data_IF_469167978063
#
_entry.id   IF_469167978063
#
_cell.length_a   1.000
_cell.length_b   1.000
_cell.length_c   1.000
_cell.angle_alpha   90.00
_cell.angle_beta   90.00
_cell.angle_gamma   90.00
#
_symmetry.space_group_name_H-M   'P 1'
#
loop_
_entity.id
_entity.type
_entity.pdbx_description
1 polymer ?
#
# COMPACT_ATOMS: atom_id res chain seq x y z
N UNK A 1 29.64 58.96 -17.29
CA UNK A 1 30.25 57.09 -16.70
C UNK A 1 29.10 57.10 -15.32
N UNK A 2 28.16 56.91 -15.51
CA UNK A 2 27.39 55.78 -16.31
C UNK A 2 27.46 54.28 -15.95
N UNK A 3 27.74 53.23 -14.81
CA UNK A 3 27.49 51.80 -14.83
C UNK A 3 26.98 51.69 -13.31
N UNK A 4 26.35 51.02 -12.91
CA UNK A 4 25.20 50.03 -13.33
C UNK A 4 24.43 49.82 -11.93
N UNK A 5 22.82 49.47 -11.65
CA UNK A 5 22.74 49.19 -11.20
C UNK A 5 22.63 47.40 -11.35
N UNK A 6 22.46 46.75 -9.90
CA UNK A 6 21.68 45.07 -9.91
C UNK A 6 21.32 45.25 -8.48
N UNK A 7 20.08 44.63 -8.44
CA UNK A 7 19.48 44.34 -7.05
C UNK A 7 19.77 42.83 -6.67
N UNK A 8 20.25 42.72 -5.20
CA UNK A 8 20.50 41.56 -4.93
C UNK A 8 19.14 40.70 -4.16
N UNK A 9 18.51 39.76 -5.41
CA UNK A 9 17.29 39.31 -4.64
C UNK A 9 17.56 38.30 -3.66
N UNK A 10 16.53 38.67 -2.27
CA UNK A 10 16.60 37.96 -1.28
C UNK A 10 15.52 36.92 -2.07
N UNK A 11 16.16 35.27 -2.31
CA UNK A 11 14.84 34.03 -2.75
C UNK A 11 14.68 34.00 -0.76
N UNK A 12 13.72 33.98 -1.16
CA UNK A 12 12.82 33.32 0.45
C UNK A 12 12.84 31.94 0.23
N UNK A 13 13.15 30.88 0.47
CA UNK A 13 13.27 29.29 0.43
C UNK A 13 11.77 29.07 1.20
N UNK A 14 10.72 29.34 0.42
CA UNK A 14 9.26 29.08 0.90
C UNK A 14 9.29 27.30 1.04
N UNK A 15 10.54 26.50 0.47
CA UNK A 15 10.11 25.19 0.42
C UNK A 15 10.93 24.16 1.62
N UNK A 16 11.93 25.24 2.73
CA UNK A 16 12.08 24.51 4.16
C UNK A 16 11.17 24.35 4.89
N UNK A 17 10.52 24.89 5.32
CA UNK A 17 8.99 24.77 6.28
C UNK A 17 8.22 23.50 6.34
N UNK A 18 7.98 22.74 4.69
CA UNK A 18 7.20 21.70 4.96
C UNK A 18 8.13 20.08 5.41
N UNK A 19 9.33 20.18 4.98
CA UNK A 19 10.52 19.05 5.77
C UNK A 19 10.78 19.10 6.92
N UNK A 20 10.90 20.69 7.80
CA UNK A 20 10.81 20.48 9.03
C UNK A 20 9.60 20.22 9.86
N UNK A 21 8.23 20.20 9.58
CA UNK A 21 7.33 19.47 9.65
C UNK A 21 7.46 18.02 9.98
N UNK A 22 8.21 17.45 9.13
CA UNK A 22 8.30 15.79 9.31
C UNK A 22 9.00 15.22 10.29
N UNK A 23 10.09 16.29 10.29
CA UNK A 23 11.08 15.34 12.05
C UNK A 23 10.49 15.54 13.01
N UNK A 24 9.42 16.30 13.48
CA UNK A 24 9.33 16.63 14.93
C UNK A 24 7.70 15.99 15.38
N UNK A 25 7.18 15.25 14.84
CA UNK A 25 5.66 14.75 15.79
C UNK A 25 5.24 13.14 15.36
N UNK A 26 5.87 12.21 16.37
CA UNK A 26 5.23 11.34 16.54
C UNK A 26 4.87 10.84 18.04
N UNK A 27 4.31 11.36 18.63
CA UNK A 27 3.56 10.90 19.86
C UNK A 27 2.50 11.86 20.21
N UNK A 28 1.59 11.38 20.86
CA UNK A 28 -0.14 11.36 20.65
C UNK A 28 -1.28 11.36 19.88
N UNK A 29 -2.25 10.15 21.27
CA UNK A 29 -3.44 9.81 20.36
C UNK A 29 -4.59 10.89 19.67
N UNK A 30 -3.87 11.76 18.87
CA UNK A 30 -4.79 12.67 18.07
C UNK A 30 -4.48 12.74 16.87
N UNK A 31 -3.66 11.67 15.86
CA UNK A 31 -3.42 11.35 14.84
C UNK A 31 -4.75 10.53 14.24
N UNK A 32 -5.37 9.61 15.33
CA UNK A 32 -6.50 8.76 14.60
C UNK A 32 -7.23 9.42 13.48
N UNK A 33 -7.72 10.78 13.51
CA UNK A 33 -8.67 11.46 12.21
C UNK A 33 -7.92 11.72 11.22
N UNK A 34 -6.66 12.09 11.26
CA UNK A 34 -6.16 13.01 9.84
C UNK A 34 -5.21 11.88 9.28
N UNK A 35 -5.15 10.37 9.37
CA UNK A 35 -4.46 9.65 8.36
C UNK A 35 -5.55 8.81 7.09
N UNK A 36 -6.43 9.44 7.14
CA UNK A 36 -7.35 8.72 6.04
C UNK A 36 -6.98 9.53 4.31
N UNK A 37 -7.26 10.78 4.44
CA UNK A 37 -6.65 11.25 3.46
C UNK A 37 -5.00 11.20 2.80
N UNK A 38 -4.03 11.05 4.54
CA UNK A 38 -2.54 11.18 3.85
C UNK A 38 -2.39 9.74 3.15
N UNK A 39 -3.18 8.97 3.37
CA UNK A 39 -2.62 7.32 3.06
C UNK A 39 -3.34 7.20 1.51
N UNK A 40 -4.70 7.64 0.94
CA UNK A 40 -5.22 7.98 -0.27
C UNK A 40 -4.35 8.79 -1.10
N UNK A 41 -3.75 9.74 -0.43
CA UNK A 41 -2.76 10.59 -1.29
C UNK A 41 -1.51 9.86 -1.35
N UNK A 42 -0.77 8.87 -0.85
CA UNK A 42 0.39 8.57 -0.86
C UNK A 42 0.13 7.22 -1.75
N UNK A 43 -1.14 6.54 -1.62
CA UNK A 43 -1.38 5.51 -2.68
C UNK A 43 -1.87 5.75 -4.16
N UNK A 44 -2.26 7.13 -4.13
CA UNK A 44 -2.75 7.89 -5.21
C UNK A 44 -1.69 7.74 -6.42
N UNK A 45 -0.64 8.18 -5.45
CA UNK A 45 0.83 8.55 -6.48
C UNK A 45 2.07 7.77 -6.31
N UNK A 46 1.59 6.34 -6.11
CA UNK A 46 2.50 5.48 -5.65
C UNK A 46 3.67 5.99 -4.96
N UNK A 47 3.39 6.28 -3.61
CA UNK A 47 4.23 6.94 -2.77
C UNK A 47 3.51 5.93 -1.10
N UNK A 48 3.85 5.22 -1.83
CA UNK A 48 3.05 4.17 0.08
C UNK A 48 4.97 3.79 -0.22
N UNK A 49 5.12 3.60 1.55
CA UNK A 49 6.55 2.80 1.87
C UNK A 49 6.72 1.68 2.05
N UNK A 50 6.42 1.16 0.48
CA UNK A 50 6.88 -0.36 -0.45
C UNK A 50 8.23 -0.17 0.37
N UNK A 51 9.14 -1.55 0.26
CA UNK A 51 10.43 -1.31 -0.30
C UNK A 51 11.29 -0.85 -0.93
N UNK A 52 10.15 -1.20 -2.19
CA UNK A 52 11.04 0.11 -3.29
C UNK A 52 10.94 1.26 -3.37
N UNK A 53 10.35 1.47 -2.62
CA UNK A 53 9.96 3.63 -2.50
C UNK A 53 11.04 3.77 -0.88
N UNK A 54 11.38 2.71 -0.09
CA UNK A 54 12.22 3.09 0.79
C UNK A 54 13.61 2.57 0.46
N UNK A 55 14.06 1.77 -0.22
CA UNK A 55 15.49 1.95 -0.83
C UNK A 55 15.92 3.26 -1.97
N UNK A 56 15.09 3.64 -2.46
CA UNK A 56 15.36 5.15 -3.02
C UNK A 56 15.78 6.31 -2.17
N UNK A 57 15.52 6.04 -0.93
CA UNK A 57 15.66 6.63 0.41
C UNK A 57 16.95 7.09 1.25
N UNK A 58 17.19 5.44 1.39
CA UNK A 58 18.40 4.92 1.97
C UNK A 58 18.53 3.11 1.69
N UNK A 59 19.54 3.27 1.80
CA UNK A 59 20.60 1.18 0.81
C UNK A 59 20.82 0.69 2.14
N UNK A 60 20.22 0.92 3.55
CA UNK A 60 19.77 0.00 4.49
C UNK A 60 18.71 -1.10 3.45
N UNK A 61 17.77 -0.78 2.88
CA UNK A 61 16.80 -1.34 2.33
C UNK A 61 16.79 -2.30 0.81
N UNK A 62 18.32 -1.90 0.18
CA UNK A 62 18.78 -2.85 -0.62
C UNK A 62 18.34 -4.25 -0.87
N UNK A 63 18.45 -4.79 0.16
CA UNK A 63 18.59 -6.59 0.23
C UNK A 63 17.03 -6.50 1.10
N UNK A 64 15.84 -6.02 1.75
CA UNK A 64 14.97 -6.18 1.99
C UNK A 64 13.80 -6.70 1.33
N UNK A 65 13.44 -8.10 1.75
CA UNK A 65 12.05 -8.59 0.71
C UNK A 65 11.33 -8.06 1.18
N UNK A 66 9.62 -8.73 0.40
CA UNK A 66 8.32 -8.05 1.11
C UNK A 66 7.84 -8.54 2.15
N UNK A 67 7.97 -8.03 3.63
CA UNK A 67 7.93 -8.55 4.65
C UNK A 67 6.46 -9.13 5.25
N UNK A 68 6.21 -9.73 3.92
CA UNK A 68 5.15 -10.21 3.96
C UNK A 68 5.37 -11.79 3.24
N UNK A 69 5.57 -11.71 2.46
CA UNK A 69 6.03 -13.08 1.77
C UNK A 69 7.78 -13.62 2.08
N UNK A 70 8.33 -12.45 2.14
CA UNK A 70 10.02 -12.63 2.26
C UNK A 70 11.02 -13.36 1.12
N UNK A 71 10.12 -13.17 0.24
CA UNK A 71 10.24 -14.29 -0.85
C UNK A 71 10.79 -13.35 -2.76
N UNK A 72 10.00 -12.30 -2.73
CA UNK A 72 10.11 -11.06 -3.37
C UNK A 72 10.44 -9.52 -3.07
N UNK A 73 10.83 -8.68 -3.86
CA UNK A 73 10.80 -7.33 -3.74
C UNK A 73 9.77 -6.87 -3.97
N UNK A 74 9.31 -5.77 -2.62
CA UNK A 74 7.72 -5.25 -2.91
C UNK A 74 7.72 -4.16 -3.49
N UNK A 75 7.54 -4.46 -4.22
CA UNK A 75 6.60 -2.94 -4.79
C UNK A 75 4.91 -3.15 -4.95
N UNK A 76 4.85 -2.01 -5.67
CA UNK A 76 3.15 -2.06 -5.19
C UNK A 76 2.43 -2.81 -6.09
N UNK A 77 3.20 -2.91 -7.34
CA UNK A 77 2.67 -4.20 -8.44
C UNK A 77 2.45 -5.34 -7.11
N UNK A 78 3.33 -5.88 -6.71
CA UNK A 78 4.09 -6.82 -5.57
C UNK A 78 2.95 -7.26 -4.65
N UNK A 79 2.84 -5.77 -4.30
CA UNK A 79 1.60 -5.71 -3.08
C UNK A 79 0.22 -6.52 -3.33
N UNK A 80 -0.09 -6.21 -4.07
CA UNK A 80 -1.80 -7.06 -5.05
C UNK A 80 -1.37 -8.13 -4.93
N UNK A 81 -0.58 -8.93 -5.32
CA UNK A 81 -0.33 -10.30 -5.89
C UNK A 81 0.46 -10.77 -4.74
N UNK A 82 0.98 -10.40 -3.76
CA UNK A 82 1.35 -11.01 -2.66
C UNK A 82 0.73 -12.11 -2.37
N UNK A 83 1.30 -13.73 -1.90
CA UNK A 83 0.38 -14.49 -1.54
C UNK A 83 -0.04 -14.62 0.12
N UNK A 84 1.71 -13.75 0.68
CA UNK A 84 1.42 -13.38 2.06
C UNK A 84 0.19 -12.46 2.67
N UNK A 85 0.17 -11.71 1.71
CA UNK A 85 -1.06 -10.83 1.76
C UNK A 85 -2.72 -10.88 1.06
N UNK A 86 -2.81 -12.57 0.70
CA UNK A 86 -3.64 -12.64 -0.74
C UNK A 86 -4.98 -12.68 0.86
N UNK A 87 -4.70 -13.74 1.66
CA UNK A 87 -6.37 -13.38 2.99
C UNK A 87 -6.86 -12.18 3.32
N UNK A 88 -5.92 -11.00 3.58
CA UNK A 88 -6.02 -9.80 4.28
C UNK A 88 -6.81 -9.35 3.04
N UNK A 89 -6.32 -9.29 1.66
CA UNK A 89 -7.03 -8.27 0.11
C UNK A 89 -8.55 -9.08 0.14
N UNK A 90 -8.39 -10.63 0.51
CA UNK A 90 -10.08 -11.39 0.31
C UNK A 90 -10.81 -10.43 1.64
N UNK A 91 -10.02 -10.70 2.98
CA UNK A 91 -10.92 -9.88 4.17
C UNK A 91 -11.19 -8.33 3.34
N UNK A 92 -10.32 -8.00 3.08
CA UNK A 92 -10.59 -5.83 2.69
C UNK A 92 -11.81 -6.29 1.56
N UNK A 93 -12.32 -6.57 0.53
CA UNK A 93 -13.05 -6.64 -0.71
C UNK A 93 -14.18 -7.01 0.02
N UNK A 94 -14.17 -8.40 0.78
CA UNK A 94 -15.28 -8.81 1.84
C UNK A 94 -16.05 -7.78 2.50
N UNK A 95 -15.45 -6.53 3.33
CA UNK A 95 -15.75 -5.53 4.17
C UNK A 95 -16.48 -4.36 3.36
N UNK A 96 -15.37 -4.43 2.00
CA UNK A 96 -15.87 -3.38 1.24
C UNK A 96 -17.30 -3.86 0.81
N UNK A 97 -17.59 -5.17 0.02
CA UNK A 97 -19.08 -5.42 -0.52
C UNK A 97 -20.11 -5.38 0.71
N UNK A 98 -20.00 -5.80 1.84
CA UNK A 98 -20.71 -5.51 2.94
C UNK A 98 -20.89 -4.25 2.97
N UNK A 99 -20.24 -3.28 3.26
CA UNK A 99 -20.58 -1.66 3.42
C UNK A 99 -21.67 -1.20 2.05
N UNK A 100 -20.83 -1.55 1.02
CA UNK A 100 -21.33 -1.10 -0.20
C UNK A 100 -23.21 -2.17 -0.34
N UNK A 101 -23.46 -2.90 -0.11
CA UNK A 101 -24.28 -3.46 0.26
C UNK A 101 -25.68 -3.16 1.41
N UNK A 102 -25.04 -3.24 2.15
CA UNK A 102 -25.76 -1.90 3.33
C UNK A 102 -25.42 -0.62 3.01
N UNK A 103 -25.19 0.02 1.70
CA UNK A 103 -25.46 1.38 1.48
C UNK A 103 -26.46 1.23 0.50
N UNK A 104 -26.39 0.99 -0.67
CA UNK A 104 -27.58 0.61 -1.50
C UNK A 104 -28.96 -0.38 -1.10
N UNK A 105 -28.85 -0.82 0.16
CA UNK A 105 -30.44 -1.10 0.75
C UNK A 105 -31.08 0.45 1.09
N UNK A 106 -30.31 1.52 1.26
CA UNK A 106 -31.19 2.83 1.32
C UNK A 106 -31.53 3.94 0.26
N UNK A 107 -31.41 2.73 -1.10
CA UNK A 107 -31.87 3.45 -2.47
C UNK A 107 -33.28 2.62 -2.78
N UNK A 108 -33.90 2.69 -3.22
CA UNK A 108 -35.10 2.25 -4.23
C UNK A 108 -34.75 1.43 -5.11
N UNK A 109 -33.76 0.67 -5.37
CA UNK A 109 -33.71 -0.07 -6.37
C UNK A 109 -34.45 -1.21 -7.03
N UNK A 110 -34.41 -0.66 -8.49
CA UNK A 110 -36.03 -1.52 -9.16
C UNK A 110 -35.64 -3.32 -8.58
N UNK A 111 -34.23 -3.39 -9.08
CA UNK A 111 -33.66 -5.26 -8.91
C UNK A 111 -33.28 -4.51 -7.47
N UNK A 112 -33.24 -6.24 -6.92
CA UNK A 112 -32.21 -6.58 -5.67
C UNK A 112 -31.68 -7.05 -6.17
N UNK A 113 -29.97 -6.11 -5.35
CA UNK A 113 -28.71 -6.29 -5.76
C UNK A 113 -28.31 -7.86 -5.12
N UNK A 114 -27.61 -8.22 -5.13
CA UNK A 114 -27.15 -9.61 -4.64
C UNK A 114 -25.88 -9.32 -4.06
N UNK A 115 -25.33 -9.75 -2.97
CA UNK A 115 -23.68 -9.91 -2.88
C UNK A 115 -22.88 -10.20 -4.05
N UNK A 116 -23.36 -11.15 -4.83
CA UNK A 116 -22.69 -12.00 -5.70
C UNK A 116 -22.19 -11.04 -6.85
N UNK A 117 -23.41 -10.75 -7.46
CA UNK A 117 -23.62 -9.42 -8.55
C UNK A 117 -22.70 -8.34 -8.07
N UNK A 118 -22.33 -7.92 -6.87
CA UNK A 118 -21.22 -6.81 -6.43
C UNK A 118 -20.07 -7.23 -6.58
N UNK A 119 -19.85 -8.78 -5.98
CA UNK A 119 -18.35 -8.64 -5.76
C UNK A 119 -18.14 -9.32 -7.55
N UNK A 120 -18.43 -9.47 -8.20
CA UNK A 120 -18.42 -10.00 -9.89
C UNK A 120 -18.20 -8.45 -10.63
N UNK A 121 -19.11 -7.56 -10.21
CA UNK A 121 -19.12 -6.20 -10.86
C UNK A 121 -17.69 -5.48 -10.00
N UNK A 122 -17.29 -5.57 -9.19
CA UNK A 122 -16.56 -4.64 -8.21
C UNK A 122 -15.22 -4.75 -8.54
N UNK A 123 -14.90 -6.58 -8.04
CA UNK A 123 -13.06 -7.42 -7.99
C UNK A 123 -13.18 -8.63 -8.98
N UNK A 124 -14.35 -8.62 -10.02
CA UNK A 124 -14.51 -9.51 -11.11
C UNK A 124 -13.45 -10.83 -11.26
N UNK A 125 -14.02 -11.81 -10.39
CA UNK A 125 -12.90 -13.35 -10.75
C UNK A 125 -13.91 -13.90 -11.71
N UNK A 126 -13.14 -14.24 -13.25
CA UNK A 126 -13.24 -15.23 -13.60
C UNK A 126 -12.14 -15.48 -14.46
N UNK A 127 -11.26 -16.09 -14.51
CA UNK A 127 -10.51 -17.05 -14.41
C UNK A 127 -9.41 -17.20 -14.01
N UNK A 128 -8.88 -18.41 -13.51
CA UNK A 128 -7.24 -18.81 -12.87
C UNK A 128 -6.27 -18.90 -14.26
N UNK A 129 -6.88 -18.60 -15.32
CA UNK A 129 -5.76 -18.61 -16.66
C UNK A 129 -5.76 -17.30 -17.05
N UNK A 130 -6.16 -16.08 -16.35
CA UNK A 130 -6.39 -14.57 -16.26
C UNK A 130 -6.42 -13.58 -15.39
N UNK A 131 -5.49 -14.09 -14.12
CA UNK A 131 -5.28 -13.39 -13.04
C UNK A 131 -5.42 -11.85 -13.12
N UNK A 132 -4.75 -11.13 -14.20
CA UNK A 132 -4.11 -10.29 -14.51
C UNK A 132 -5.32 -8.64 -13.83
N UNK A 133 -6.38 -9.57 -14.40
CA UNK A 133 -7.93 -8.24 -14.17
C UNK A 133 -8.39 -8.14 -13.07
N UNK A 134 -8.07 -8.85 -11.77
CA UNK A 134 -8.33 -8.54 -10.29
C UNK A 134 -7.22 -7.87 -9.95
N UNK A 135 -5.79 -8.59 -10.35
CA UNK A 135 -4.75 -7.49 -9.47
C UNK A 135 -4.68 -6.01 -10.34
N UNK A 136 -5.47 -6.36 -11.90
CA UNK A 136 -5.62 -4.33 -12.11
C UNK A 136 -6.70 -3.74 -11.51
N UNK A 137 -7.21 -4.43 -10.96
CA UNK A 137 -8.57 -3.79 -9.90
C UNK A 137 -8.72 -3.41 -8.75
N UNK A 138 -7.47 -4.22 -8.27
CA UNK A 138 -6.83 -4.20 -6.84
C UNK A 138 -5.72 -2.72 -6.61
N UNK A 139 -4.99 -2.67 -7.71
CA UNK A 139 -4.00 -1.30 -8.40
C UNK A 139 -4.44 -0.14 -8.30
N UNK A 140 -5.78 -0.29 -9.54
CA UNK A 140 -6.69 1.01 -9.78
C UNK A 140 -7.12 1.35 -8.15
N UNK A 141 -7.65 0.80 -7.48
CA UNK A 141 -8.73 1.01 -6.41
C UNK A 141 -7.56 1.25 -5.41
N UNK A 142 -6.20 1.04 -5.46
CA UNK A 142 -4.84 1.19 -4.35
C UNK A 142 -4.76 2.81 -4.68
N UNK A 143 -4.72 3.18 -6.11
CA UNK A 143 -4.53 4.56 -6.44
C UNK A 143 -5.78 5.39 -6.36
N UNK A 144 -6.82 5.23 -5.47
CA UNK A 144 -7.62 5.68 -5.89
C UNK A 144 -9.02 5.76 -7.11
N UNK A 145 -8.62 5.01 -7.94
CA UNK A 145 -9.60 5.15 -8.79
C UNK A 145 -10.00 3.81 -8.99
N UNK A 146 -11.14 4.19 -10.18
CA UNK A 146 -12.29 3.14 -10.45
C UNK A 146 -12.43 3.17 -11.99
N UNK A 147 -12.39 1.54 -12.23
CA UNK A 147 -12.23 1.44 -14.06
C UNK A 147 -13.99 1.96 -14.48
N UNK A 148 -13.06 2.01 -15.52
CA UNK A 148 -14.83 2.60 -16.48
C UNK A 148 -16.07 1.49 -16.44
N UNK A 149 -15.26 0.21 -16.53
CA UNK A 149 -16.00 -1.21 -16.53
C UNK A 149 -16.36 -1.63 -15.72
N UNK A 150 -15.81 -1.63 -14.18
CA UNK A 150 -16.74 -1.23 -12.85
C UNK A 150 -18.05 -0.53 -13.01
N UNK A 151 -17.96 0.77 -13.03
CA UNK A 151 -19.10 1.53 -13.19
C UNK A 151 -20.08 1.18 -14.06
N UNK A 152 -19.59 0.98 -15.52
CA UNK A 152 -20.91 0.34 -16.99
C UNK A 152 -21.21 -0.58 -15.80
N UNK A 153 -20.97 -1.50 -15.38
CA UNK A 153 -21.72 -3.13 -14.52
C UNK A 153 -22.43 -2.20 -13.88
N UNK A 154 -22.00 -1.70 -12.74
CA UNK A 154 -22.89 -0.86 -11.26
C UNK A 154 -24.00 0.17 -12.16
N UNK A 155 -23.86 0.50 -12.87
CA UNK A 155 -24.80 1.33 -14.10
C UNK A 155 -26.08 0.27 -14.25
N UNK A 156 -26.05 -0.89 -14.89
CA UNK A 156 -26.41 -1.76 -15.46
C UNK A 156 -27.47 -2.17 -13.93
N UNK A 157 -26.73 -2.83 -12.75
CA UNK A 157 -27.29 -3.13 -11.52
C UNK A 157 -28.41 -2.12 -11.03
N UNK A 158 -28.15 -0.94 -11.61
CA UNK A 158 -28.94 0.03 -10.70
C UNK A 158 -29.25 1.03 -11.93
N UNK A 159 -29.09 2.75 -11.02
CA UNK A 159 -29.27 3.67 -11.72
C UNK A 159 -28.10 4.67 -12.29
N UNK A 160 -27.37 5.38 -13.57
CA UNK A 160 -26.53 6.32 -13.47
C UNK A 160 -26.29 6.93 -11.90
N UNK A 161 -27.13 7.72 -11.86
CA UNK A 161 -27.19 8.43 -10.37
C UNK A 161 -26.43 8.07 -9.18
N UNK A 162 -27.45 6.20 -8.85
CA UNK A 162 -26.34 5.78 -7.78
C UNK A 162 -25.24 4.68 -7.95
N UNK A 163 -24.89 4.65 -9.39
CA UNK A 163 -23.89 4.17 -10.05
C UNK A 163 -22.21 5.30 -9.43
N UNK A 164 -22.59 6.25 -9.93
CA UNK A 164 -21.97 7.44 -9.81
C UNK A 164 -21.07 7.23 -8.12
N UNK A 165 -22.50 7.40 -7.28
CA UNK A 165 -22.28 7.48 -5.97
C UNK A 165 -21.50 6.44 -4.98
N UNK A 166 -21.88 5.26 -5.56
CA UNK A 166 -21.45 3.67 -5.49
C UNK A 166 -19.88 3.82 -5.79
N UNK A 167 -19.43 4.31 -7.01
CA UNK A 167 -18.10 4.61 -7.39
C UNK A 167 -17.11 5.27 -6.21
N UNK A 168 -17.55 6.44 -5.90
CA UNK A 168 -17.02 6.96 -4.28
C UNK A 168 -16.98 6.44 -3.29
N UNK A 169 -18.05 5.71 -2.81
CA UNK A 169 -17.98 4.67 -2.05
C UNK A 169 -17.37 3.79 -1.90
N UNK A 170 -16.77 3.24 -2.98
CA UNK A 170 -16.38 1.47 -3.35
C UNK A 170 -15.20 2.03 -2.84
N UNK A 171 -14.07 3.05 -3.49
CA UNK A 171 -13.22 4.08 -3.34
C UNK A 171 -12.93 3.96 -1.73
N UNK A 172 -13.59 4.74 -0.98
CA UNK A 172 -13.87 5.18 0.40
C UNK A 172 -13.86 3.80 1.37
N UNK A 173 -14.36 2.87 0.96
CA UNK A 173 -14.84 1.64 1.47
C UNK A 173 -14.02 0.46 1.67
N UNK A 174 -12.75 0.42 0.14
CA UNK A 174 -11.92 -0.06 0.11
C UNK A 174 -10.82 -0.09 0.49
N UNK A 175 -10.37 1.61 0.59
CA UNK A 175 -9.12 2.58 1.43
C UNK A 175 -9.36 2.10 2.95
N UNK A 176 -10.62 2.29 3.58
CA UNK A 176 -10.51 1.93 4.99
C UNK A 176 -10.21 0.66 5.20
N UNK A 177 -10.88 -0.22 4.45
CA UNK A 177 -10.93 -1.88 4.62
C UNK A 177 -9.27 -2.71 4.38
N UNK A 178 -8.42 -1.77 3.42
CA UNK A 178 -7.02 -1.93 3.02
C UNK A 178 -6.28 -1.27 4.02
N UNK A 179 -6.47 -0.04 4.83
CA UNK A 179 -5.92 0.33 5.54
C UNK A 179 -5.65 -0.28 6.76
N UNK A 180 -7.06 -0.81 7.47
CA UNK A 180 -7.25 -1.78 8.14
C UNK A 180 -6.30 -3.27 8.31
N UNK A 181 -6.61 -4.09 7.66
CA UNK A 181 -6.50 -5.69 7.26
C UNK A 181 -5.10 -5.47 5.91
N UNK A 182 -4.65 -4.99 5.30
CA UNK A 182 -3.49 -5.40 4.86
C UNK A 182 -2.28 -4.32 5.05
N UNK A 183 -2.66 -2.97 5.20
CA UNK A 183 -1.54 -1.97 5.73
C UNK A 183 -0.75 -1.98 6.54
N UNK A 184 -1.94 -1.78 7.72
CA UNK A 184 -1.16 -1.45 9.67
C UNK A 184 -0.42 -3.14 9.39
N UNK A 185 -1.35 -4.49 9.39
CA UNK A 185 -0.85 -5.72 9.10
C UNK A 185 1.00 -5.82 8.42
N UNK A 186 0.85 -5.49 7.20
CA UNK A 186 1.89 -5.13 6.51
C UNK A 186 3.25 -4.36 7.23
N UNK A 187 2.98 -3.30 8.15
CA UNK A 187 3.67 -2.34 8.48
C UNK A 187 3.89 -2.74 9.63
N UNK A 188 3.58 -3.56 10.76
CA UNK A 188 3.93 -4.52 11.86
C UNK A 188 4.91 -5.68 11.16
N UNK A 189 5.05 -6.10 10.18
CA UNK A 189 5.63 -7.34 9.69
C UNK A 189 6.59 -6.63 9.15
N UNK A 190 6.66 -5.42 8.48
CA UNK A 190 8.14 -4.42 8.26
C UNK A 190 8.73 -4.07 9.58
N UNK A 191 8.32 -3.54 10.90
CA UNK A 191 9.05 -3.37 11.93
C UNK A 191 9.47 -4.84 12.50
N UNK A 192 9.26 -5.60 12.74
CA UNK A 192 9.25 -6.92 13.08
C UNK A 192 10.79 -7.46 12.44
N UNK A 193 10.46 -7.22 10.90
CA UNK A 193 12.17 -7.65 9.61
C UNK A 193 12.76 -6.70 10.13
N UNK A 194 12.74 -5.50 10.50
CA UNK A 194 13.81 -4.50 10.80
C UNK A 194 14.43 -5.11 12.09
N UNK A 195 13.61 -5.24 13.38
CA UNK A 195 14.31 -5.43 14.55
C UNK A 195 15.11 -6.76 14.27
N UNK A 196 14.60 -7.57 13.42
CA UNK A 196 15.65 -8.92 13.25
C UNK A 196 16.45 -8.44 12.44
N UNK A 197 16.78 -7.35 11.58
CA UNK A 197 17.83 -6.73 11.06
C UNK A 197 18.89 -6.04 11.62
N UNK A 198 18.68 -5.86 12.95
CA UNK A 198 18.81 -4.65 14.21
C UNK A 198 18.87 -3.09 13.34
N UNK A 199 18.40 -2.71 12.35
CA UNK A 199 18.31 -1.95 11.59
C UNK A 199 17.83 -0.70 12.70
N UNK A 200 18.50 0.23 13.37
CA UNK A 200 18.24 1.09 14.29
C UNK A 200 17.42 2.56 13.86
N UNK A 201 17.16 2.98 14.50
CA UNK A 201 16.05 4.61 14.22
C UNK A 201 17.50 5.46 13.43
N UNK A 202 19.16 5.31 14.19
CA UNK A 202 19.85 6.14 13.94
C UNK A 202 20.29 5.61 12.15
N UNK A 203 20.01 4.53 11.86
CA UNK A 203 20.24 3.99 10.14
C UNK A 203 19.20 4.60 9.60
N UNK A 204 18.17 4.98 10.03
CA UNK A 204 17.43 5.32 9.04
C UNK A 204 16.81 7.08 8.86
N UNK A 205 17.73 7.37 9.70
CA UNK A 205 18.16 8.91 9.43
C UNK A 205 19.72 9.38 8.99
N UNK A 206 20.69 8.44 8.43
CA UNK A 206 21.47 8.26 7.82
C UNK A 206 20.80 8.52 6.47
N UNK A 207 22.00 9.38 5.55
CA UNK A 207 21.88 9.16 4.39
C UNK A 207 22.92 8.65 3.29
N UNK A 208 22.35 8.02 1.98
CA UNK A 208 23.54 7.65 1.38
C UNK A 208 24.89 7.55 1.48
N UNK A 209 25.03 8.84 1.44
CA UNK A 209 26.48 9.63 1.49
C UNK A 209 27.57 8.95 2.36
N UNK A 210 26.88 8.11 3.57
CA UNK A 210 27.40 8.10 4.73
C UNK A 210 27.72 6.82 5.66
N UNK A 211 27.56 5.77 4.53
CA UNK A 211 27.37 4.31 4.82
C UNK A 211 28.23 3.64 3.85
N UNK A 212 29.29 3.77 3.66
CA UNK A 212 30.04 2.69 2.79
C UNK A 212 31.31 2.16 3.41
N UNK A 213 31.43 1.94 5.29
CA UNK A 213 32.44 1.13 5.53
C UNK A 213 31.98 0.22 6.23
N UNK A 214 30.70 0.18 6.85
CA UNK A 214 30.21 -0.76 7.81
C UNK A 214 29.02 -1.86 7.06
N UNK A 215 28.66 -2.12 5.65
CA UNK A 215 27.83 -2.60 5.36
C UNK A 215 27.68 -4.22 4.99
N UNK A 216 29.03 -4.57 4.92
CA UNK A 216 29.44 -5.63 4.75
C UNK A 216 28.81 -7.18 5.72
N UNK A 217 29.43 -6.62 6.73
CA UNK A 217 29.15 -7.59 7.90
C UNK A 217 27.90 -8.05 8.10
N UNK A 218 27.09 -6.77 8.32
CA UNK A 218 25.57 -7.01 8.35
C UNK A 218 24.99 -7.58 7.30
N UNK A 219 25.30 -7.12 5.87
CA UNK A 219 24.88 -8.51 4.62
C UNK A 219 25.00 -9.86 4.76
N UNK A 220 26.16 -10.29 5.53
CA UNK A 220 26.75 -11.80 5.24
C UNK A 220 25.44 -12.20 7.11
N UNK A 221 25.54 -11.93 8.06
CA UNK A 221 24.43 -12.28 9.01
C UNK A 221 23.16 -12.52 8.47
N UNK A 222 22.69 -11.79 7.29
CA UNK A 222 21.52 -11.63 6.64
C UNK A 222 21.34 -12.79 5.61
N UNK A 223 22.03 -12.93 5.01
CA UNK A 223 22.01 -14.13 4.03
C UNK A 223 21.53 -15.26 4.79
N UNK A 224 22.58 -15.70 5.74
CA UNK A 224 22.41 -16.98 6.64
C UNK A 224 20.98 -17.01 7.52
N UNK A 225 20.75 -15.47 7.86
CA UNK A 225 19.00 -15.68 8.52
C UNK A 225 18.07 -16.05 7.07
N UNK A 226 18.07 -15.38 6.07
CA UNK A 226 17.12 -15.27 5.11
C UNK A 226 17.03 -16.91 4.71
N UNK A 227 18.38 -17.65 4.23
CA UNK A 227 18.67 -18.79 4.09
C UNK A 227 17.71 -19.98 5.19
N UNK A 228 18.02 -19.88 6.54
CA UNK A 228 17.59 -20.64 7.46
C UNK A 228 15.93 -20.32 7.18
N UNK A 229 14.88 -19.48 6.91
CA UNK A 229 13.82 -19.36 7.02
C UNK A 229 13.26 -19.98 5.64
N UNK A 230 13.89 -19.61 4.63
CA UNK A 230 13.45 -20.46 3.53
C UNK A 230 13.42 -21.88 3.58
N UNK A 231 14.38 -22.43 4.00
CA UNK A 231 14.42 -24.13 4.30
C UNK A 231 13.44 -24.48 5.09
N UNK A 232 13.26 -23.48 6.51
CA UNK A 232 12.00 -24.06 7.41
C UNK A 232 10.79 -24.32 6.60
N UNK A 233 10.59 -22.66 5.79
CA UNK A 233 9.35 -22.82 5.03
C UNK A 233 9.24 -24.35 3.64
N UNK A 234 10.27 -24.57 3.17
CA UNK A 234 10.05 -25.70 2.09
C UNK A 234 9.86 -27.46 3.21
N UNK A 235 10.45 -26.66 4.48
CA UNK A 235 10.19 -28.40 5.26
C UNK A 235 8.66 -28.51 5.42
N UNK A 236 8.10 -27.64 6.13
CA UNK A 236 6.88 -27.86 6.73
C UNK A 236 5.55 -27.78 4.81
N UNK A 237 6.27 -27.22 4.13
CA UNK A 237 5.51 -27.89 2.82
C UNK A 237 5.57 -29.00 2.43
N UNK A 238 7.05 -29.74 2.24
CA UNK A 238 7.28 -30.78 2.28
C UNK A 238 6.25 -31.77 3.21
N UNK A 239 6.62 -31.41 5.06
CA UNK A 239 5.70 -32.26 5.32
C UNK A 239 3.98 -32.40 5.33
N UNK A 240 3.43 -31.39 4.77
CA UNK A 240 2.11 -31.11 4.61
C UNK A 240 1.61 -32.21 3.16
N UNK A 241 2.11 -32.61 2.38
CA UNK A 241 2.35 -33.22 1.22
C UNK A 241 2.77 -34.91 1.85
N UNK A 242 2.87 -35.80 2.77
CA UNK A 242 2.84 -36.74 3.34
C UNK A 242 1.66 -37.15 4.26
#
# INVERSE_FOLDING_TARGET
MADRMAPSSAHVNEGQSVIELLHSNITSSLLFNIIQPVLMSFSSNNLLPTVDNLRKRNDIYDDVPCPACRDHEETLNHLVICTGLEQAFLTAEKETIDKIRKYLKRFKCKKSVTINELYISIFEYRDPAFPELKQRNRQELLRGLISHTIVKKLRKLTSKRIASLLSLKIIKYFHEAFRKHVWKPRCKMMNELKESLHITHQDKCKTSRTHKEDAETQRDHYRHTLTAFREQKASKYNEGLR
#
